data_IF_054178781512
#
_entry.id   IF_054178781512
#
_cell.length_a   1.000
_cell.length_b   1.000
_cell.length_c   1.000
_cell.angle_alpha   90.00
_cell.angle_beta   90.00
_cell.angle_gamma   90.00
#
_symmetry.space_group_name_H-M   'P 1'
#
loop_
_entity.id
_entity.type
_entity.pdbx_description
1 polymer ?
#
# COMPACT_ATOMS: atom_id res chain seq x y z
N UNK A 1 41.88 -9.50 39.08
CA UNK A 1 41.36 -10.25 38.35
C UNK A 1 39.93 -9.16 37.76
N UNK A 2 40.47 -8.12 36.89
CA UNK A 2 39.59 -7.27 36.92
C UNK A 2 38.86 -7.66 35.17
N UNK A 3 37.74 -8.45 34.79
CA UNK A 3 37.02 -8.73 33.46
C UNK A 3 36.16 -7.52 32.77
N UNK A 4 37.26 -6.71 31.89
CA UNK A 4 36.58 -5.93 31.13
C UNK A 4 35.74 -6.50 30.11
N UNK A 5 34.17 -6.86 30.35
CA UNK A 5 33.42 -6.95 29.57
C UNK A 5 33.56 -5.74 28.55
N UNK A 6 33.53 -5.44 27.81
CA UNK A 6 33.49 -4.75 26.09
C UNK A 6 31.81 -5.03 26.12
N UNK A 7 31.25 -4.03 25.97
CA UNK A 7 30.05 -3.79 24.91
C UNK A 7 30.31 -3.36 24.14
N UNK A 8 29.95 -4.64 22.60
CA UNK A 8 30.57 -4.26 21.30
C UNK A 8 28.90 -3.45 21.03
N UNK A 9 28.95 -2.45 20.86
CA UNK A 9 27.94 -1.43 20.06
C UNK A 9 27.66 -2.11 18.74
N UNK A 10 27.12 -2.86 18.33
CA UNK A 10 26.34 -3.58 16.88
C UNK A 10 26.31 -1.92 16.73
N UNK A 11 26.78 -1.81 15.29
CA UNK A 11 26.60 -0.19 14.88
C UNK A 11 25.43 -0.39 13.83
N UNK A 12 23.97 -0.04 14.72
CA UNK A 12 23.05 -0.45 13.62
C UNK A 12 22.97 0.26 12.11
N UNK A 13 22.93 -0.03 11.22
CA UNK A 13 23.38 0.19 9.88
C UNK A 13 22.32 1.24 9.62
N UNK A 14 22.45 2.69 9.77
CA UNK A 14 21.27 3.90 9.94
C UNK A 14 20.73 3.85 8.42
N UNK A 15 19.67 3.04 9.08
CA UNK A 15 18.90 3.33 7.74
C UNK A 15 18.65 5.17 7.12
N UNK A 16 18.72 5.23 5.98
CA UNK A 16 18.56 6.66 5.57
C UNK A 16 17.18 7.50 5.79
N UNK A 17 17.18 8.30 6.72
CA UNK A 17 15.72 9.33 6.00
C UNK A 17 15.29 9.42 4.99
N UNK A 18 13.87 8.96 4.96
CA UNK A 18 13.35 9.23 3.60
C UNK A 18 13.30 10.42 3.05
N UNK A 19 13.60 10.86 2.11
CA UNK A 19 13.38 12.47 1.63
C UNK A 19 11.67 12.95 1.44
N UNK A 20 10.53 12.12 1.45
CA UNK A 20 9.36 11.83 1.63
C UNK A 20 8.50 10.75 1.65
N UNK A 21 6.96 10.61 1.77
CA UNK A 21 6.13 9.61 1.79
C UNK A 21 5.23 10.46 0.64
N UNK A 22 4.44 9.62 -0.18
CA UNK A 22 3.13 9.54 -1.08
C UNK A 22 2.56 8.26 -0.05
N UNK A 23 1.04 8.75 -0.33
CA UNK A 23 -0.07 8.93 -0.28
C UNK A 23 -1.07 7.91 -0.85
N UNK A 24 -0.74 7.11 -0.90
CA UNK A 24 -1.74 5.85 -2.27
C UNK A 24 -3.24 5.73 -2.31
N UNK A 25 -3.97 6.75 -1.62
CA UNK A 25 -5.26 6.99 -1.79
C UNK A 25 -5.36 7.83 -2.82
N UNK A 26 -6.84 7.90 -3.43
CA UNK A 26 -6.95 8.63 -5.09
C UNK A 26 -6.31 8.37 -5.89
N UNK A 27 -4.85 7.72 -5.73
CA UNK A 27 -3.85 7.76 -6.93
C UNK A 27 -4.08 7.01 -7.99
N UNK A 28 -3.71 7.48 -9.32
CA UNK A 28 -3.77 6.94 -10.63
C UNK A 28 -2.22 6.55 -10.72
N UNK A 29 -1.69 5.66 -11.48
CA UNK A 29 -0.67 4.92 -12.00
C UNK A 29 -0.48 4.53 -12.98
N UNK A 30 -0.17 5.50 -14.09
CA UNK A 30 -0.17 5.65 -15.88
C UNK A 30 0.90 4.81 -16.08
N UNK A 31 1.04 4.65 -16.86
CA UNK A 31 2.26 4.25 -17.91
C UNK A 31 2.46 5.21 -18.69
N UNK A 32 3.58 6.14 -19.47
CA UNK A 32 4.48 7.24 -19.89
C UNK A 32 5.30 6.39 -20.84
N UNK A 33 5.98 5.48 -20.21
CA UNK A 33 6.81 5.57 -21.56
C UNK A 33 7.53 3.69 -21.41
N UNK A 34 7.80 3.03 -21.95
CA UNK A 34 8.40 1.47 -21.89
C UNK A 34 8.96 1.30 -20.08
N UNK A 35 9.90 2.11 -20.12
CA UNK A 35 10.24 2.02 -18.45
C UNK A 35 10.16 3.18 -18.00
N UNK A 36 9.04 3.92 -18.30
CA UNK A 36 8.75 5.27 -17.27
C UNK A 36 6.86 5.24 -17.14
N UNK A 37 6.70 5.56 -15.89
CA UNK A 37 5.60 5.82 -14.66
C UNK A 37 5.26 7.11 -14.40
N UNK A 38 3.97 7.33 -14.24
CA UNK A 38 3.20 8.73 -13.32
C UNK A 38 2.92 7.94 -11.98
N UNK A 39 2.48 8.68 -10.95
CA UNK A 39 1.78 8.74 -10.18
C UNK A 39 1.12 10.27 -9.76
N UNK A 40 -0.35 10.49 -10.03
CA UNK A 40 -1.17 11.50 -9.86
C UNK A 40 -2.04 11.20 -8.85
N UNK A 41 -2.50 12.47 -8.60
CA UNK A 41 -3.78 12.39 -7.35
C UNK A 41 -5.17 12.97 -8.40
N UNK A 42 -6.49 12.34 -7.67
CA UNK A 42 -7.37 12.80 -8.32
C UNK A 42 -7.98 14.39 -7.99
N UNK A 43 -7.75 14.77 -6.99
CA UNK A 43 -7.72 16.00 -5.91
C UNK A 43 -6.93 17.05 -6.98
N UNK A 44 -5.60 17.10 -7.10
CA UNK A 44 -4.70 17.59 -7.80
C UNK A 44 -4.43 16.40 -9.07
N UNK A 45 -4.74 16.60 -10.27
CA UNK A 45 -3.92 16.01 -11.24
C UNK A 45 -2.80 16.53 -11.50
N UNK A 46 -2.69 18.13 -11.91
CA UNK A 46 -1.36 18.60 -11.67
C UNK A 46 -0.06 18.37 -10.99
N UNK A 47 -0.17 17.66 -9.64
CA UNK A 47 0.60 17.20 -8.96
C UNK A 47 1.01 15.57 -9.91
N UNK A 48 1.93 15.64 -10.12
CA UNK A 48 2.44 14.26 -11.47
C UNK A 48 3.56 14.06 -10.44
N UNK A 49 4.01 12.96 -10.54
CA UNK A 49 5.49 12.30 -10.26
C UNK A 49 5.38 11.61 -11.12
N UNK A 50 6.60 11.70 -11.84
CA UNK A 50 7.35 10.80 -12.92
C UNK A 50 8.56 9.95 -12.63
N UNK A 51 8.37 8.67 -12.80
CA UNK A 51 9.52 7.49 -12.36
C UNK A 51 9.76 6.67 -13.14
N UNK A 52 11.45 6.37 -13.42
CA UNK A 52 11.54 5.76 -14.78
C UNK A 52 12.60 4.62 -13.69
N UNK A 53 12.51 3.62 -14.70
CA UNK A 53 12.83 1.94 -14.38
C UNK A 53 14.10 1.84 -14.94
N UNK A 54 14.89 0.36 -14.79
CA UNK A 54 15.97 0.41 -15.25
C UNK A 54 15.54 -0.54 -16.81
N UNK A 55 14.25 -1.02 -16.25
CA UNK A 55 13.26 -1.76 -17.68
C UNK A 55 11.84 -1.72 -17.53
N UNK A 56 11.09 -2.47 -19.03
CA UNK A 56 9.87 -2.06 -18.91
C UNK A 56 9.02 -3.27 -17.56
N UNK A 57 9.94 -4.28 -18.02
CA UNK A 57 9.53 -5.56 -16.84
C UNK A 57 9.42 -4.81 -15.39
N UNK A 58 10.74 -4.01 -15.06
CA UNK A 58 10.68 -3.39 -13.23
C UNK A 58 9.71 -2.33 -13.50
N UNK A 59 8.81 -1.81 -14.80
CA UNK A 59 7.75 -0.37 -14.47
C UNK A 59 6.68 -1.02 -13.97
N UNK A 60 6.65 -2.29 -15.00
CA UNK A 60 5.54 -2.97 -14.61
C UNK A 60 5.17 -3.50 -13.31
N UNK A 61 6.45 -4.04 -12.81
CA UNK A 61 6.42 -4.25 -11.32
C UNK A 61 5.83 -3.69 -10.15
N UNK A 62 6.55 -2.26 -10.53
CA UNK A 62 6.81 -0.93 -9.87
C UNK A 62 4.91 -0.25 -9.49
N UNK A 63 4.16 -0.56 -11.29
CA UNK A 63 2.89 0.06 -11.15
C UNK A 63 1.86 -1.01 -10.87
N UNK A 64 2.57 -2.61 -10.92
CA UNK A 64 1.26 -3.18 -10.08
C UNK A 64 1.38 -3.11 -8.70
N UNK A 65 2.36 -3.22 -8.43
CA UNK A 65 3.07 -2.95 -6.62
C UNK A 65 2.02 -1.81 -6.46
N UNK A 66 2.18 -0.94 -6.73
CA UNK A 66 1.66 0.17 -6.16
C UNK A 66 0.55 0.52 -6.58
N UNK A 67 -0.22 0.05 -7.65
CA UNK A 67 -1.65 -0.13 -7.35
C UNK A 67 -2.26 -1.28 -6.58
N UNK A 68 -1.79 -2.55 -6.04
CA UNK A 68 -1.99 -3.17 -5.19
C UNK A 68 -2.06 -2.43 -3.72
N UNK A 69 -0.84 -2.25 -3.31
CA UNK A 69 -0.77 -1.11 -2.27
C UNK A 69 -1.56 0.11 -2.31
N UNK A 70 -2.60 0.37 -3.14
CA UNK A 70 -3.58 1.91 -3.22
C UNK A 70 -4.53 1.13 -2.42
N UNK A 71 -5.40 1.94 -1.61
CA UNK A 71 -6.60 2.47 -0.34
C UNK A 71 -7.72 1.29 -1.05
N UNK A 72 -7.72 1.96 -2.52
CA UNK A 72 -9.35 1.12 -3.05
C UNK A 72 -8.75 0.12 -3.24
N UNK A 73 -7.23 -0.68 -3.70
CA UNK A 73 -7.56 -2.10 -4.03
C UNK A 73 -7.69 -3.00 -2.98
N UNK A 74 -6.58 -2.11 -1.55
CA UNK A 74 -6.55 -2.95 -0.48
C UNK A 74 -7.65 -2.95 0.51
N UNK A 75 -9.09 -1.74 -0.10
CA UNK A 75 -10.42 -1.99 0.78
C UNK A 75 -11.10 -2.75 -0.22
N UNK A 76 -11.43 -3.25 -1.36
CA UNK A 76 -11.83 -3.99 -2.07
C UNK A 76 -11.28 -5.22 -1.96
N UNK A 77 -10.24 -5.28 -1.52
CA UNK A 77 -9.61 -7.03 -1.58
C UNK A 77 -10.02 -7.48 0.02
N UNK A 78 -9.75 -6.29 0.69
CA UNK A 78 -10.51 -6.56 2.50
C UNK A 78 -11.91 -7.27 2.46
N UNK A 79 -12.87 -6.48 1.82
CA UNK A 79 -14.44 -6.70 1.29
C UNK A 79 -14.02 -7.85 0.74
N UNK A 80 -14.27 -8.34 -0.16
CA UNK A 80 -14.03 -9.51 -1.19
C UNK A 80 -13.46 -10.79 -0.47
N UNK A 81 -12.87 -10.43 0.84
CA UNK A 81 -12.07 -11.94 1.72
C UNK A 81 -13.33 -12.06 2.60
N UNK A 82 -13.62 -10.92 3.04
CA UNK A 82 -14.71 -10.96 4.48
C UNK A 82 -16.03 -11.98 3.71
N UNK A 83 -16.55 -11.38 2.50
CA UNK A 83 -17.62 -12.09 2.15
C UNK A 83 -17.46 -13.53 1.47
N UNK A 84 -16.32 -13.76 1.04
CA UNK A 84 -15.44 -15.24 0.51
C UNK A 84 -15.16 -16.11 2.28
N UNK A 85 -15.10 -15.57 2.58
CA UNK A 85 -14.87 -16.33 4.30
C UNK A 85 -15.88 -16.44 4.84
N UNK A 86 -16.85 -15.14 4.95
CA UNK A 86 -18.28 -15.61 5.28
C UNK A 86 -19.56 -16.52 5.18
N UNK A 87 -19.02 -16.49 3.81
CA UNK A 87 -19.79 -17.75 2.55
C UNK A 87 -19.81 -19.26 2.98
N UNK A 88 -17.96 -19.26 2.92
CA UNK A 88 -17.30 -20.65 3.26
C UNK A 88 -17.72 -20.89 5.07
N UNK A 89 -17.95 -20.25 6.01
CA UNK A 89 -17.63 -20.47 7.75
C UNK A 89 -19.02 -20.58 8.00
N UNK A 90 -19.63 -19.50 7.14
CA UNK A 90 -21.65 -18.63 7.97
C UNK A 90 -21.06 -17.56 9.41
N UNK A 91 -19.90 -17.27 9.43
CA UNK A 91 -19.62 -16.00 10.13
C UNK A 91 -18.86 -15.55 9.57
N UNK A 92 -19.19 -14.09 10.08
CA UNK A 92 -18.47 -12.74 10.03
C UNK A 92 -16.93 -12.64 10.43
N UNK A 93 -15.79 -12.81 9.86
CA UNK A 93 -14.15 -13.17 10.31
C UNK A 93 -14.04 -11.90 11.39
N UNK A 94 -15.16 -10.52 11.29
CA UNK A 94 -14.53 -9.59 11.73
C UNK A 94 -15.61 -9.38 13.18
N UNK A 95 -16.50 -10.18 13.47
CA UNK A 95 -17.10 -10.04 14.48
C UNK A 95 -16.79 -10.18 16.07
N UNK A 96 -15.55 -11.17 15.95
CA UNK A 96 -14.70 -11.14 17.11
C UNK A 96 -13.71 -9.82 17.90
N UNK A 97 -13.82 -9.22 16.73
CA UNK A 97 -12.76 -7.60 16.83
C UNK A 97 -13.90 -6.48 17.33
N UNK A 98 -15.01 -6.94 17.55
CA UNK A 98 -15.95 -6.19 17.98
C UNK A 98 -16.04 -4.34 16.78
N UNK A 99 -15.79 -4.68 15.37
CA UNK A 99 -15.54 -3.54 14.64
C UNK A 99 -17.07 -3.59 14.38
N UNK A 100 -17.82 -1.91 14.13
CA UNK A 100 -19.24 -1.72 13.99
C UNK A 100 -19.43 -1.75 12.49
N UNK A 101 -20.53 -1.80 11.75
CA UNK A 101 -20.74 -1.79 10.86
C UNK A 101 -20.45 -0.68 10.28
N UNK A 102 -20.87 0.32 10.61
CA UNK A 102 -20.27 2.16 10.66
C UNK A 102 -18.46 2.42 10.26
N UNK A 103 -17.57 1.23 10.83
CA UNK A 103 -16.37 1.25 10.89
C UNK A 103 -16.31 0.10 9.79
N UNK A 104 -17.18 -0.67 9.35
CA UNK A 104 -17.00 -1.68 7.81
C UNK A 104 -17.01 -0.73 6.49
N UNK A 105 -16.10 0.00 6.08
CA UNK A 105 -15.75 0.29 4.65
C UNK A 105 -17.01 0.46 4.21
N UNK A 106 -18.34 1.00 4.09
CA UNK A 106 -19.24 1.21 3.29
C UNK A 106 -19.21 1.36 1.78
N UNK A 107 -19.38 0.56 0.59
CA UNK A 107 -19.36 0.54 -0.65
C UNK A 107 -20.26 1.21 -0.95
N UNK A 108 -21.58 1.59 -0.27
CA UNK A 108 -22.45 2.75 -0.99
C UNK A 108 -22.21 3.80 -1.24
N UNK A 109 -21.46 4.13 -2.21
CA UNK A 109 -21.24 5.58 -2.20
C UNK A 109 -20.35 5.71 -3.59
N UNK A 110 -19.18 4.82 -4.34
CA UNK A 110 -19.07 4.77 -5.80
C UNK A 110 -19.45 4.32 -7.17
N UNK A 111 -20.22 4.73 -7.35
CA UNK A 111 -21.02 4.13 -8.56
C UNK A 111 -19.38 3.97 -9.64
N UNK A 112 -19.71 3.10 -10.27
CA UNK A 112 -18.15 2.75 -11.46
C UNK A 112 -18.47 4.24 -13.01
#
# INVERSE_FOLDING_TARGET
>A
MDDKRRYHTVKLKQVPKPVGALLLEHCRVTQEEPSGFSISFLEDPERKYHFECCSEEQCQEWMTALRRASYEFMRRSLIFYRNEIQKMTGKDPLEQFGISEEARFQLSGLKA
#
